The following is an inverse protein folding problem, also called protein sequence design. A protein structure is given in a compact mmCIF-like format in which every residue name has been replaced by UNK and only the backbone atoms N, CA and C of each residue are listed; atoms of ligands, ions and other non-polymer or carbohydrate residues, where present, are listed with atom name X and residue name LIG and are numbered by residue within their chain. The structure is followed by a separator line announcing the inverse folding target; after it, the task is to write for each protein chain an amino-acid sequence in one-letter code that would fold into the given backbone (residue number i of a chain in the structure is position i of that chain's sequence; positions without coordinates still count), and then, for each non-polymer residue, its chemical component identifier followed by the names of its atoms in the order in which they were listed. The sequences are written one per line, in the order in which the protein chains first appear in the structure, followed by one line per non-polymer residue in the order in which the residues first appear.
data_IF_181866033290
#
_entry.id   IF_181866033290
#
_cell.length_a   1.000
_cell.length_b   1.000
_cell.length_c   1.000
_cell.angle_alpha   90.00
_cell.angle_beta   90.00
_cell.angle_gamma   90.00
#
_symmetry.space_group_name_H-M   'P 1'
#
loop_
_entity.id
_entity.type
_entity.pdbx_description
1 polymer ?
#
# COMPACT_ATOMS: atom_id res chain seq x y z
N UNK A 1 4.49 4.21 1.54
CA UNK A 1 6.01 3.58 1.03
C UNK A 1 6.77 3.44 2.00
N UNK A 2 7.64 2.77 1.97
CA UNK A 2 8.96 1.98 3.35
C UNK A 2 9.76 2.84 2.19
N UNK A 3 10.87 3.21 3.32
CA UNK A 3 11.92 3.80 3.05
C UNK A 3 12.61 2.73 2.30
N UNK A 4 12.48 1.50 2.71
CA UNK A 4 13.18 0.35 1.79
C UNK A 4 11.94 -0.54 1.44
N UNK A 5 12.10 -1.05 -0.11
CA UNK A 5 11.36 -2.01 -0.52
C UNK A 5 11.98 -2.68 -1.58
N UNK A 6 12.51 -4.42 -1.17
CA UNK A 6 13.32 -5.13 -2.10
C UNK A 6 14.55 -4.20 -2.05
N UNK A 7 14.68 -4.38 -3.27
CA UNK A 7 15.80 -3.62 -3.63
C UNK A 7 16.32 -1.85 -4.13
N UNK A 8 15.09 -1.77 -3.79
CA UNK A 8 14.79 -0.12 -3.88
C UNK A 8 15.06 0.82 -2.23
N UNK A 9 16.11 1.12 -2.44
CA UNK A 9 16.00 2.31 -0.87
C UNK A 9 15.17 4.10 -1.37
N UNK A 10 14.82 4.33 -0.52
CA UNK A 10 14.02 6.09 -0.93
C UNK A 10 14.60 6.97 0.45
N UNK A 11 15.85 7.38 0.17
CA UNK A 11 16.62 8.30 1.45
C UNK A 11 16.33 9.49 1.80
N UNK A 12 15.53 9.66 0.93
CA UNK A 12 14.68 11.01 0.64
C UNK A 12 13.14 11.07 1.08
N UNK A 13 12.61 9.92 1.26
CA UNK A 13 11.39 9.87 1.61
C UNK A 13 10.55 10.39 3.22
N UNK A 14 11.46 10.75 3.93
CA UNK A 14 11.19 11.64 4.68
C UNK A 14 11.68 12.91 4.44
N UNK A 15 12.46 13.75 3.86
CA UNK A 15 12.58 14.52 3.28
C UNK A 15 11.72 15.45 2.44
N UNK A 16 10.90 17.26 3.16
CA UNK A 16 10.31 17.37 2.44
C UNK A 16 10.56 18.43 1.28
N UNK A 17 9.62 18.37 0.10
CA UNK A 17 10.07 19.35 -0.86
C UNK A 17 10.80 20.54 -0.42
N UNK A 18 9.78 21.42 0.54
CA UNK A 18 10.70 22.61 1.22
C UNK A 18 12.32 22.41 0.92
N UNK A 19 12.77 21.10 1.82
CA UNK A 19 13.72 21.03 2.34
C UNK A 19 14.89 21.16 1.38
N UNK A 20 14.15 20.20 0.52
CA UNK A 20 15.12 19.92 -0.58
C UNK A 20 15.42 21.28 -1.84
N UNK A 21 14.03 21.94 -2.00
CA UNK A 21 14.81 23.48 -2.39
C UNK A 21 15.69 24.04 -1.45
N UNK A 22 15.59 24.32 0.02
CA UNK A 22 16.04 25.01 0.48
C UNK A 22 17.97 24.66 0.19
N UNK A 23 18.07 23.07 0.23
CA UNK A 23 19.35 22.20 0.40
C UNK A 23 19.81 22.88 -1.19
N UNK A 24 19.00 22.59 -2.08
CA UNK A 24 19.43 23.21 -3.35
C UNK A 24 19.82 24.65 -3.52
N UNK A 25 19.47 25.30 -2.89
CA UNK A 25 19.76 26.77 -2.98
C UNK A 25 21.29 27.16 -2.21
N UNK A 26 21.40 26.33 -0.85
CA UNK A 26 22.54 26.45 -0.42
C UNK A 26 23.33 26.28 -0.62
N UNK A 27 23.46 25.41 -1.83
CA UNK A 27 24.25 24.51 -2.44
C UNK A 27 25.05 24.65 -4.06
N UNK A 28 24.51 26.24 -4.19
CA UNK A 28 24.07 26.67 -5.61
C UNK A 28 23.81 25.39 -6.71
N UNK A 29 23.23 24.43 -6.41
CA UNK A 29 22.49 23.60 -7.43
C UNK A 29 20.89 23.79 -8.08
N UNK A 30 21.55 23.85 -9.53
CA UNK A 30 19.87 24.16 -10.25
C UNK A 30 19.51 22.97 -10.70
N UNK A 31 18.29 22.68 -9.96
CA UNK A 31 17.58 21.47 -10.11
C UNK A 31 16.83 21.85 -11.50
N UNK A 32 17.06 20.67 -12.77
CA UNK A 32 16.52 20.42 -13.64
C UNK A 32 14.59 20.45 -13.48
N UNK A 33 13.69 21.27 -14.44
CA UNK A 33 12.40 21.45 -14.43
C UNK A 33 11.71 20.29 -15.43
N UNK A 34 11.38 19.44 -14.89
CA UNK A 34 10.61 18.20 -16.10
C UNK A 34 9.56 18.74 -16.12
N UNK A 35 8.67 19.49 -17.33
CA UNK A 35 7.74 19.33 -17.63
C UNK A 35 6.56 18.09 -17.37
N UNK A 36 6.59 17.18 -17.22
CA UNK A 36 6.00 16.28 -16.60
C UNK A 36 5.29 16.57 -15.34
N UNK A 37 5.57 17.07 -14.66
CA UNK A 37 5.88 17.75 -13.24
C UNK A 37 4.12 18.52 -13.07
N UNK A 38 4.08 19.02 -14.06
CA UNK A 38 3.00 20.24 -14.77
C UNK A 38 1.91 19.33 -15.24
N UNK A 39 1.95 18.47 -15.84
CA UNK A 39 1.25 17.60 -16.86
C UNK A 39 -0.23 17.47 -15.66
N UNK A 40 -0.96 18.04 -16.24
CA UNK A 40 -2.51 17.29 -15.80
C UNK A 40 -2.77 16.04 -15.99
N UNK A 41 -2.58 15.12 -17.07
CA UNK A 41 -2.95 13.92 -17.81
C UNK A 41 -2.50 13.14 -16.58
N UNK A 42 -1.55 13.33 -15.51
CA UNK A 42 -1.06 12.49 -14.58
C UNK A 42 -2.28 12.56 -13.36
N UNK A 43 -3.04 11.76 -12.82
CA UNK A 43 -3.81 11.51 -11.50
C UNK A 43 -2.56 12.18 -10.33
N UNK A 44 -1.55 11.97 -10.16
CA UNK A 44 -0.76 12.33 -9.23
C UNK A 44 -0.52 13.84 -9.11
N UNK A 45 -0.21 14.69 -10.04
CA UNK A 45 -0.51 16.20 -10.88
C UNK A 45 -1.49 16.62 -10.31
N UNK A 46 -2.81 16.21 -10.98
CA UNK A 46 -4.15 16.99 -10.81
C UNK A 46 -4.42 16.93 -9.18
N UNK A 47 -3.66 15.58 -8.66
CA UNK A 47 -4.14 15.44 -6.79
C UNK A 47 -3.61 16.65 -6.59
N UNK A 48 -2.33 16.60 -6.71
CA UNK A 48 -0.93 17.95 -6.18
C UNK A 48 -1.60 19.47 -6.12
N UNK A 49 -2.15 19.69 -7.59
CA UNK A 49 -2.40 21.03 -7.60
C UNK A 49 -3.50 21.74 -7.71
N UNK A 50 -4.73 20.38 -8.23
CA UNK A 50 -5.92 20.30 -7.95
C UNK A 50 -6.82 20.61 -6.81
N UNK A 51 -6.60 18.96 -6.47
CA UNK A 51 -7.42 17.99 -5.59
C UNK A 51 -7.09 18.91 -4.00
N UNK A 52 -5.78 18.46 -4.01
CA UNK A 52 -4.97 18.68 -2.50
C UNK A 52 -5.38 20.44 -1.78
N UNK A 53 -4.94 21.29 -3.12
CA UNK A 53 -5.33 22.75 -2.54
C UNK A 53 -6.89 23.62 -1.90
N UNK A 54 -7.92 22.67 -2.98
CA UNK A 54 -8.84 22.69 -2.62
C UNK A 54 -9.58 21.65 -1.60
N UNK A 55 -9.33 20.93 -0.79
CA UNK A 55 -9.75 20.12 0.56
C UNK A 55 -8.71 21.13 1.80
N UNK A 56 -7.74 21.53 1.48
CA UNK A 56 -7.00 22.81 2.25
C UNK A 56 -7.49 23.88 2.63
N UNK A 57 -8.46 24.18 1.52
CA UNK A 57 -8.92 25.85 1.68
C UNK A 57 -10.50 24.99 2.74
N UNK A 58 -10.93 23.92 2.39
CA UNK A 58 -11.85 23.50 3.53
C UNK A 58 -11.36 23.48 4.31
N UNK A 59 -10.50 22.81 4.86
CA UNK A 59 -9.87 22.08 5.90
C UNK A 59 -8.29 22.54 6.22
N UNK A 60 -7.98 23.17 6.36
CA UNK A 60 -6.28 23.75 6.69
C UNK A 60 -5.13 22.47 7.06
N UNK A 61 -5.94 21.63 8.64
CA UNK A 61 -5.21 20.70 8.60
C UNK A 61 -5.41 19.31 7.89
N UNK A 62 -6.44 19.33 6.64
CA UNK A 62 -6.31 18.09 6.35
C UNK A 62 -4.87 17.49 6.06
N UNK A 63 -3.85 18.12 5.43
CA UNK A 63 -2.34 17.37 5.07
C UNK A 63 -2.13 16.91 6.01
N UNK A 64 -1.87 17.33 7.65
CA UNK A 64 -1.70 16.90 8.52
C UNK A 64 -2.37 15.71 9.00
N UNK A 65 -3.93 16.08 8.67
CA UNK A 65 -4.64 14.25 9.55
C UNK A 65 -4.25 13.51 8.35
N UNK A 66 -4.18 13.49 6.68
CA UNK A 66 -4.32 12.59 6.15
C UNK A 66 -2.71 12.35 6.06
N UNK A 67 -1.63 12.57 6.86
CA UNK A 67 -0.13 12.27 6.88
C UNK A 67 0.13 11.37 8.18
N UNK A 68 -0.86 11.77 9.61
CA UNK A 68 -1.16 10.97 10.90
C UNK A 68 -1.77 9.86 10.48
N UNK A 69 -2.86 9.61 10.04
CA UNK A 69 -3.64 8.56 9.31
C UNK A 69 -2.63 7.52 8.38
N UNK A 70 -2.04 8.17 7.47
CA UNK A 70 -1.33 7.25 7.03
C UNK A 70 0.29 6.59 7.72
N UNK A 71 0.85 7.06 9.07
CA UNK A 71 1.57 6.41 9.78
C UNK A 71 0.90 5.59 10.78
N UNK A 72 -0.30 6.10 11.18
CA UNK A 72 -1.70 4.51 11.86
C UNK A 72 -1.37 3.66 11.07
N UNK A 73 -2.32 3.91 10.14
CA UNK A 73 -2.43 2.70 9.19
C UNK A 73 -0.88 1.59 8.91
N UNK A 74 -0.14 2.39 8.32
CA UNK A 74 1.54 1.60 8.64
C UNK A 74 1.91 0.64 9.27
N UNK A 75 1.43 1.32 10.62
CA UNK A 75 1.38 0.36 11.67
C UNK A 75 0.75 -0.71 11.69
N UNK A 76 -0.69 -0.29 12.17
CA UNK A 76 -1.72 -1.57 11.66
C UNK A 76 -1.50 -2.28 10.12
N UNK A 77 -0.57 -2.02 9.40
CA UNK A 77 -0.78 -2.65 8.01
C UNK A 77 0.50 -3.75 8.59
N UNK A 78 1.55 -3.35 9.04
CA UNK A 78 3.00 -3.76 9.28
C UNK A 78 2.40 -5.38 11.00
N UNK A 79 1.22 -4.77 11.53
CA UNK A 79 1.08 -6.01 12.38
C UNK A 79 -0.02 -6.84 11.29
N UNK A 80 -0.67 -6.70 10.87
CA UNK A 80 -1.32 -7.37 10.08
C UNK A 80 -0.62 -8.14 9.40
N UNK A 81 0.41 -7.82 8.57
CA UNK A 81 1.86 -8.50 7.69
C UNK A 81 2.28 -9.35 8.59
N UNK A 82 2.53 -9.12 9.82
CA UNK A 82 3.52 -10.08 10.56
C UNK A 82 2.15 -11.27 11.37
N UNK A 83 0.96 -11.10 11.52
CA UNK A 83 0.33 -11.90 11.60
C UNK A 83 0.14 -12.83 10.60
N UNK A 84 -0.25 -12.44 9.23
CA UNK A 84 -0.33 -13.21 8.17
C UNK A 84 1.22 -14.47 8.18
N UNK A 85 2.36 -13.83 8.46
CA UNK A 85 3.89 -14.48 8.48
C UNK A 85 3.20 -15.71 9.21
N UNK A 86 2.87 -15.54 10.78
CA UNK A 86 2.55 -16.15 11.72
C UNK A 86 1.28 -17.23 11.28
N UNK A 87 0.51 -17.05 10.52
CA UNK A 87 -0.53 -18.62 10.24
C UNK A 87 -0.28 -18.45 8.75
N UNK A 88 0.06 -18.05 8.35
CA UNK A 88 0.60 -18.69 6.98
C UNK A 88 0.91 -20.25 7.00
N UNK A 89 2.23 -20.38 7.60
CA UNK A 89 2.22 -21.91 7.62
C UNK A 89 1.07 -22.94 8.02
N UNK A 90 0.28 -22.64 8.96
CA UNK A 90 -0.84 -23.26 9.81
C UNK A 90 -1.69 -23.28 8.34
N UNK A 91 -1.78 -22.45 7.23
CA UNK A 91 -2.98 -22.60 6.67
C UNK A 91 -2.80 -22.95 4.70
N UNK A 92 -1.59 -22.73 4.78
CA UNK A 92 -0.84 -23.39 3.46
C UNK A 92 -0.65 -24.33 3.35
N UNK A 93 -0.80 -25.15 3.10
CA UNK A 93 -0.83 -26.67 2.30
C UNK A 93 1.00 -26.96 1.61
N UNK A 94 0.70 -26.05 0.47
CA UNK A 94 1.79 -26.58 -0.61
C UNK A 94 1.62 -25.19 -1.37
N UNK A 95 2.74 -24.45 -1.76
CA UNK A 95 3.44 -23.32 -2.32
C UNK A 95 4.12 -24.03 -3.99
N UNK A 96 3.25 -23.62 -5.37
CA UNK A 96 4.10 -23.90 -6.45
C UNK A 96 3.92 -22.55 -7.21
N UNK A 97 4.77 -22.45 -8.28
CA UNK A 97 4.69 -21.62 -8.75
C UNK A 97 3.43 -20.92 -9.12
N UNK A 98 2.40 -21.98 -10.22
CA UNK A 98 1.43 -21.46 -10.71
C UNK A 98 0.15 -21.91 -9.78
N UNK A 99 0.52 -22.63 -8.63
CA UNK A 99 -0.75 -23.28 -7.39
C UNK A 99 -0.27 -23.06 -6.16
N UNK A 100 -0.91 -22.26 -5.59
CA UNK A 100 -1.02 -22.65 -3.60
C UNK A 100 -2.54 -23.18 -3.18
N UNK A 101 -1.83 -24.46 -2.15
CA UNK A 101 -3.13 -25.19 -1.54
C UNK A 101 -3.34 -24.38 -0.55
N UNK A 102 -4.69 -24.06 0.21
CA UNK A 102 -5.33 -23.71 0.90
C UNK A 102 -6.06 -24.74 2.20
N UNK A 103 -5.51 -24.92 2.95
CA UNK A 103 -6.40 -25.87 4.06
C UNK A 103 -7.88 -24.30 4.22
N UNK A 104 -8.81 -24.88 3.97
CA UNK A 104 -10.12 -24.08 3.77
C UNK A 104 -10.93 -24.32 5.02
N UNK A 105 -10.50 -25.57 5.95
CA UNK A 105 -11.14 -25.42 7.74
C UNK A 105 -9.94 -24.36 8.50
N UNK A 106 -8.67 -24.26 8.70
CA UNK A 106 -7.56 -23.71 8.85
C UNK A 106 -7.89 -22.32 8.75
N UNK A 107 -8.38 -21.59 7.58
CA UNK A 107 -8.45 -20.39 6.71
C UNK A 107 -10.21 -19.89 7.20
N UNK A 108 -10.58 -20.65 7.27
CA UNK A 108 -11.90 -20.18 8.23
C UNK A 108 -11.79 -20.40 9.90
N UNK A 109 -10.95 -20.89 10.78
CA UNK A 109 -10.99 -19.87 11.76
C UNK A 109 -10.45 -19.01 12.42
N UNK A 110 -9.37 -18.41 11.06
CA UNK A 110 -9.07 -16.99 11.33
C UNK A 110 -9.79 -16.26 11.54
N UNK A 111 -9.66 -14.80 12.07
CA UNK A 111 -10.43 -13.65 11.81
C UNK A 111 -10.46 -13.17 10.56
N UNK A 112 -11.94 -12.64 9.85
CA UNK A 112 -12.06 -12.10 8.80
C UNK A 112 -11.43 -11.32 8.17
N UNK A 113 -10.52 -10.25 9.09
CA UNK A 113 -9.19 -9.43 8.43
C UNK A 113 -8.19 -10.53 7.79
N UNK A 114 -7.72 -11.39 8.80
CA UNK A 114 -6.76 -11.95 8.14
C UNK A 114 -6.91 -13.18 6.84
N UNK A 115 -8.24 -13.97 7.11
CA UNK A 115 -8.95 -14.51 5.86
C UNK A 115 -8.54 -13.61 4.47
N UNK A 116 -9.30 -12.46 4.84
CA UNK A 116 -8.97 -11.53 3.27
C UNK A 116 -7.58 -11.33 2.88
N UNK A 117 -7.27 -10.60 4.08
CA UNK A 117 -5.57 -10.48 4.09
C UNK A 117 -4.74 -11.82 3.29
N UNK A 118 -4.95 -13.07 3.43
CA UNK A 118 -4.39 -14.14 3.22
C UNK A 118 -4.72 -14.51 2.11
N UNK A 119 -6.31 -14.47 1.15
CA UNK A 119 -5.81 -14.58 0.02
C UNK A 119 -5.86 -13.43 -0.74
N UNK A 120 -5.26 -12.47 -0.24
CA UNK A 120 -5.10 -10.82 -0.95
C UNK A 120 -3.38 -11.65 -1.19
N UNK A 121 -2.67 -12.23 -0.28
CA UNK A 121 -1.42 -12.45 -0.19
C UNK A 121 -1.01 -13.89 -1.17
N UNK A 122 -2.08 -14.79 -0.77
CA UNK A 122 -2.20 -15.86 -2.13
C UNK A 122 -2.48 -15.33 -3.16
N UNK A 123 -3.60 -14.42 -3.90
CA UNK A 123 -3.26 -14.63 -5.47
C UNK A 123 -2.47 -13.50 -5.67
N UNK A 124 -1.40 -12.25 -4.47
CA UNK A 124 -0.32 -11.35 -5.39
C UNK A 124 0.36 -11.98 -5.56
N UNK A 125 0.96 -13.92 -4.47
CA UNK A 125 1.94 -14.40 -5.31
C UNK A 125 1.83 -15.09 -7.06
N UNK A 126 0.62 -15.29 -6.88
CA UNK A 126 0.53 -15.87 -8.72
C UNK A 126 0.31 -14.86 -9.36
N UNK A 127 0.32 -13.59 -9.32
CA UNK A 127 -0.60 -12.52 -10.29
C UNK A 127 0.67 -11.23 -9.85
N UNK A 128 2.25 -11.36 -10.28
CA UNK A 128 2.85 -10.58 -10.31
C UNK A 128 2.57 -9.95 -9.09
N UNK A 129 2.84 -9.91 -7.91
CA UNK A 129 2.54 -8.93 -6.74
C UNK A 129 0.83 -7.77 -6.61
N UNK A 130 0.30 -8.22 -7.65
CA UNK A 130 -0.96 -7.99 -7.83
C UNK A 130 -2.39 -8.80 -7.30
N UNK A 131 -3.21 -8.39 -6.32
CA UNK A 131 -4.04 -9.00 -6.32
C UNK A 131 -5.60 -8.78 -7.03
N UNK A 132 -6.28 -9.28 -8.09
CA UNK A 132 -7.29 -9.00 -8.99
C UNK A 132 -8.39 -9.06 -7.81
N UNK A 133 -8.17 -9.86 -6.63
CA UNK A 133 -9.28 -9.48 -5.84
C UNK A 133 -10.41 -8.19 -5.26
N UNK A 134 -11.51 -7.96 -5.30
CA UNK A 134 -12.21 -6.76 -5.24
C UNK A 134 -12.85 -7.78 -4.26
N UNK A 135 -13.80 -6.65 -3.28
CA UNK A 135 -14.97 -7.25 -2.48
C UNK A 135 -15.88 -8.23 -2.37
N UNK A 136 -16.11 -8.36 -3.82
CA UNK A 136 -17.28 -9.26 -4.00
C UNK A 136 -16.70 -10.09 -4.40
N UNK A 137 -15.40 -10.63 -4.26
CA UNK A 137 -14.42 -11.92 -5.16
C UNK A 137 -14.44 -12.73 -3.63
N UNK A 138 -14.34 -11.65 -2.29
CA UNK A 138 -13.97 -12.32 -1.29
C UNK A 138 -15.18 -12.89 -0.33
N UNK A 139 -16.47 -12.07 -1.06
CA UNK A 139 -17.92 -12.62 -0.52
C UNK A 139 -18.14 -13.57 -1.25
N UNK A 140 -18.01 -14.10 -1.89
CA UNK A 140 -18.41 -15.68 -2.80
C UNK A 140 -17.22 -16.60 -2.41
N UNK A 141 -15.67 -16.49 -2.10
CA UNK A 141 -15.08 -17.20 -1.88
C UNK A 141 -15.62 -17.64 0.10
N UNK A 142 -15.52 -16.58 0.34
CA UNK A 142 -16.66 -16.85 1.84
C UNK A 142 -17.90 -18.03 2.12
N UNK A 143 -18.68 -17.18 1.23
CA UNK A 143 -20.25 -18.14 0.77
C UNK A 143 -19.44 -19.61 0.30
N UNK A 144 -18.60 -19.62 -0.77
CA UNK A 144 -18.12 -21.02 -0.49
C UNK A 144 -17.86 -21.72 -0.11
N UNK A 145 -17.13 -21.59 1.00
CA UNK A 145 -16.41 -22.05 2.79
C UNK A 145 -17.09 -22.78 3.34
N UNK A 146 -18.03 -21.80 3.49
CA UNK A 146 -19.38 -21.99 4.47
C UNK A 146 -20.32 -23.18 4.43
N UNK A 147 -20.05 -23.58 3.07
CA UNK A 147 -20.69 -24.92 2.52
C UNK A 147 -20.00 -26.13 2.89
#
# INVERSE_FOLDING_TARGET
MQPRQQDIIRPLLEVTHAETVTYCAQHDLVPLEDASNSDPRFLRNRIRHELLPLLESMNPGIRATLLRNAEVVRVDVAWIEAQLDSCWPLVVLAQQEERIEVNSAALLTLPLSLQRHLLRRVTASLCAGQSPLELRHFELIEALLAR
#
